data_IF_390677888781
#
_entry.id   IF_390677888781
#
_cell.length_a   1.000
_cell.length_b   1.000
_cell.length_c   1.000
_cell.angle_alpha   90.00
_cell.angle_beta   90.00
_cell.angle_gamma   90.00
#
_symmetry.space_group_name_H-M   'P 1'
#
loop_
_entity.id
_entity.type
_entity.pdbx_description
1 polymer ?
#
# COMPACT_ATOMS: atom_id res chain seq x y z
N UNK A 1 20.01 -12.93 -14.36
CA UNK A 1 18.46 -12.82 -14.20
C UNK A 1 17.65 -13.47 -13.72
N UNK A 2 18.06 -15.02 -14.27
CA UNK A 2 17.26 -16.13 -13.90
C UNK A 2 17.48 -16.67 -12.95
N UNK A 3 18.55 -16.78 -12.13
CA UNK A 3 18.89 -16.94 -10.50
C UNK A 3 17.92 -16.45 -9.58
N UNK A 4 18.06 -14.58 -10.21
CA UNK A 4 16.65 -14.21 -8.88
C UNK A 4 15.74 -14.65 -9.30
N UNK A 5 14.61 -14.35 -10.51
CA UNK A 5 13.25 -14.96 -10.03
C UNK A 5 13.16 -16.26 -9.95
N UNK A 6 14.52 -17.24 -10.03
CA UNK A 6 14.07 -18.82 -9.63
C UNK A 6 13.94 -18.64 -7.86
N UNK A 7 14.80 -17.60 -7.57
CA UNK A 7 14.99 -17.66 -6.23
C UNK A 7 13.59 -16.88 -5.32
N UNK A 8 13.12 -15.75 -6.18
CA UNK A 8 12.27 -15.08 -5.51
C UNK A 8 10.87 -15.91 -5.84
N UNK A 9 10.87 -16.73 -6.83
CA UNK A 9 9.75 -17.79 -7.59
C UNK A 9 9.36 -18.81 -5.82
N UNK A 10 10.54 -19.09 -5.61
CA UNK A 10 10.67 -20.18 -4.78
C UNK A 10 9.99 -19.57 -2.98
N UNK A 11 10.63 -18.65 -2.66
CA UNK A 11 10.37 -17.83 -1.71
C UNK A 11 8.96 -17.12 -1.87
N UNK A 12 7.86 -16.91 -2.88
CA UNK A 12 6.98 -16.53 -2.82
C UNK A 12 5.78 -17.82 -2.62
N UNK A 13 6.12 -19.13 -3.32
CA UNK A 13 5.56 -20.36 -3.50
C UNK A 13 5.69 -20.99 -2.25
N UNK A 14 6.61 -20.40 -1.25
CA UNK A 14 6.89 -21.02 0.05
C UNK A 14 5.64 -20.33 0.98
N UNK A 15 6.29 -18.69 1.06
CA UNK A 15 5.24 -18.04 1.96
C UNK A 15 3.68 -18.51 1.30
N UNK A 16 3.10 -18.48 0.34
CA UNK A 16 1.90 -18.96 -0.42
C UNK A 16 1.52 -20.27 0.15
N UNK A 17 2.59 -21.60 0.02
CA UNK A 17 1.87 -22.72 0.88
C UNK A 17 1.78 -22.33 2.47
N UNK A 18 2.60 -21.69 3.01
CA UNK A 18 2.09 -21.08 4.10
C UNK A 18 0.73 -20.32 4.66
N UNK A 19 0.38 -19.27 4.07
CA UNK A 19 -0.67 -18.70 3.86
C UNK A 19 -2.16 -19.17 3.23
N UNK A 20 -1.53 -20.17 2.56
CA UNK A 20 -2.92 -21.17 2.19
C UNK A 20 -3.34 -22.04 3.13
N UNK A 21 -2.47 -22.65 4.29
CA UNK A 21 -2.55 -23.06 5.48
C UNK A 21 -3.66 -22.37 6.40
N UNK A 22 -3.00 -21.29 6.89
CA UNK A 22 -3.59 -20.32 7.69
C UNK A 22 -5.04 -19.66 7.28
N UNK A 23 -5.45 -19.31 5.76
CA UNK A 23 -6.75 -18.43 5.39
C UNK A 23 -7.31 -19.26 4.60
N UNK A 24 -6.79 -20.52 4.25
CA UNK A 24 -7.64 -20.98 3.28
C UNK A 24 -7.18 -20.60 1.66
N UNK A 25 -6.77 -21.41 0.74
CA UNK A 25 -6.38 -21.12 -0.90
C UNK A 25 -7.26 -19.24 -1.48
N UNK A 26 -8.70 -19.85 -0.90
CA UNK A 26 -9.40 -18.44 -1.67
C UNK A 26 -9.27 -17.33 -1.19
N UNK A 27 -8.84 -17.04 0.22
CA UNK A 27 -8.67 -16.11 1.34
C UNK A 27 -7.22 -15.48 1.36
N UNK A 28 -6.18 -16.57 0.78
CA UNK A 28 -4.58 -15.82 0.91
C UNK A 28 -4.42 -14.45 0.54
N UNK A 29 -3.80 -13.33 1.28
CA UNK A 29 -3.81 -11.72 1.09
C UNK A 29 -2.70 -12.28 -0.28
N UNK A 30 -2.03 -13.02 -0.46
CA UNK A 30 -0.65 -12.81 -1.40
C UNK A 30 -1.28 -12.75 -3.13
N UNK A 31 -2.79 -13.59 -3.16
CA UNK A 31 -3.16 -13.51 -4.02
C UNK A 31 -4.13 -12.32 -4.15
N UNK A 32 -4.30 -11.87 -3.57
CA UNK A 32 -4.94 -10.09 -3.65
C UNK A 32 -4.31 -8.96 -3.05
N UNK A 33 -2.98 -8.96 -3.55
CA UNK A 33 -2.39 -7.36 -3.29
C UNK A 33 -2.23 -6.91 -4.12
N UNK A 34 -2.59 -6.83 -5.31
CA UNK A 34 -3.46 -5.58 -6.16
C UNK A 34 -4.24 -4.97 -5.35
N UNK A 35 -5.36 -5.79 -4.94
CA UNK A 35 -6.66 -5.19 -4.25
C UNK A 35 -6.51 -4.82 -2.84
N UNK A 36 -5.86 -5.30 -2.18
CA UNK A 36 -5.39 -5.03 -0.77
C UNK A 36 -4.43 -3.32 -0.95
N UNK A 37 -3.98 -3.44 -1.80
CA UNK A 37 -3.19 -1.76 -2.09
C UNK A 37 -3.97 -0.92 -1.82
N UNK A 38 -5.25 -1.12 -3.95
CA UNK A 38 -6.06 -0.35 -3.66
C UNK A 38 -7.38 -0.02 -2.51
N UNK A 39 -7.55 -0.70 -1.36
CA UNK A 39 -8.18 -0.80 -0.50
C UNK A 39 -7.33 0.45 0.36
N UNK A 40 -5.75 0.31 0.61
CA UNK A 40 -5.26 1.21 1.31
C UNK A 40 -4.97 2.11 0.94
N UNK A 41 -4.94 2.92 -0.56
CA UNK A 41 -5.49 3.98 -1.28
C UNK A 41 -6.64 4.47 -0.99
N UNK A 42 -7.91 4.18 -0.91
CA UNK A 42 -9.32 4.62 -0.67
C UNK A 42 -9.01 4.93 1.28
N UNK A 43 -8.22 4.07 1.90
CA UNK A 43 -8.24 4.51 3.46
C UNK A 43 -7.68 5.12 3.85
N UNK A 44 -5.75 5.60 2.63
CA UNK A 44 -5.56 6.85 2.63
C UNK A 44 -6.27 8.18 2.21
N UNK A 45 -7.06 8.01 1.14
CA UNK A 45 -7.67 9.21 0.61
C UNK A 45 -8.68 9.55 1.66
N UNK A 46 -9.63 8.83 2.30
CA UNK A 46 -10.45 9.49 2.67
C UNK A 46 -10.27 9.74 4.66
N UNK A 47 -8.89 8.68 4.89
CA UNK A 47 -8.29 9.78 6.19
C UNK A 47 -7.35 11.01 5.86
N UNK A 48 -7.05 10.80 4.64
CA UNK A 48 -6.50 12.37 3.95
C UNK A 48 -7.40 13.47 3.94
N UNK A 49 -8.40 13.16 3.47
CA UNK A 49 -9.31 14.49 3.06
C UNK A 49 -10.18 14.81 4.67
N UNK A 50 -10.34 13.81 5.53
CA UNK A 50 -10.58 14.08 6.53
C UNK A 50 -9.52 15.04 7.51
N UNK A 51 -8.45 14.69 7.45
CA UNK A 51 -7.59 15.38 8.50
C UNK A 51 -6.76 16.55 7.66
N UNK A 52 -7.19 16.82 6.38
CA UNK A 52 -6.90 18.43 5.57
C UNK A 52 -8.27 19.11 5.25
N UNK A 53 -9.11 18.99 6.06
CA UNK A 53 -10.08 19.44 6.56
C UNK A 53 -10.45 20.48 7.76
N UNK A 54 -9.32 19.85 8.68
CA UNK A 54 -9.01 20.25 9.88
C UNK A 54 -7.44 21.05 10.09
N UNK A 55 -6.83 20.76 8.71
CA UNK A 55 -5.39 21.26 9.06
C UNK A 55 -5.09 22.69 8.53
N UNK A 56 -4.16 23.26 9.45
CA UNK A 56 -4.01 24.88 8.90
C UNK A 56 -2.92 24.32 7.83
N UNK A 57 -3.10 25.20 6.63
CA UNK A 57 -1.46 25.23 5.61
C UNK A 57 -1.20 26.93 6.14
N UNK A 58 -0.98 27.80 6.94
CA UNK A 58 -0.60 28.20 7.84
C UNK A 58 0.99 27.90 7.70
N UNK A 59 2.35 29.01 7.26
CA UNK A 59 3.60 28.64 7.69
C UNK A 59 3.71 28.45 9.54
N UNK A 60 3.07 29.18 9.90
CA UNK A 60 3.17 29.21 12.08
C UNK A 60 2.14 28.09 12.37
N UNK A 61 1.09 28.14 11.71
CA UNK A 61 0.16 27.76 12.51
C UNK A 61 -0.18 25.92 11.90
N UNK A 62 0.47 25.26 10.92
CA UNK A 62 0.69 23.98 10.59
C UNK A 62 0.71 23.03 11.97
N UNK A 63 1.66 23.11 12.68
CA UNK A 63 2.10 22.34 14.00
C UNK A 63 0.86 22.22 15.06
N UNK A 64 0.48 23.59 15.15
CA UNK A 64 -0.03 24.02 16.32
C UNK A 64 -1.83 22.98 15.39
N UNK A 65 -2.06 22.67 14.72
CA UNK A 65 -3.49 21.97 13.92
C UNK A 65 -3.46 20.83 14.12
N UNK A 66 -2.17 20.68 13.91
CA UNK A 66 -2.09 19.02 14.46
C UNK A 66 -2.52 18.39 15.54
N UNK A 67 -1.40 19.17 15.87
CA UNK A 67 -1.50 19.23 18.11
C UNK A 67 -2.83 18.90 18.26
N UNK A 68 -3.92 19.92 17.92
CA UNK A 68 -5.34 20.48 18.53
C UNK A 68 -6.22 18.92 17.36
N UNK A 69 -5.75 18.90 16.37
CA UNK A 69 -6.20 17.19 15.68
C UNK A 69 -5.88 16.11 16.70
N UNK A 70 -5.09 16.25 17.22
CA UNK A 70 -4.11 15.05 18.13
C UNK A 70 -4.62 14.68 19.38
N UNK A 71 -4.69 15.93 20.19
CA UNK A 71 -5.72 16.10 21.60
C UNK A 71 -7.20 16.55 21.92
N UNK A 72 -7.21 17.27 21.12
CA UNK A 72 -8.68 17.86 21.48
C UNK A 72 -9.56 16.78 20.62
N UNK A 73 -9.26 16.49 19.41
CA UNK A 73 -10.11 14.86 18.82
C UNK A 73 -9.71 14.12 18.90
N UNK A 74 -8.73 13.33 19.80
CA UNK A 74 -7.77 12.20 20.01
C UNK A 74 -8.98 11.56 19.32
N UNK A 75 -10.27 10.97 19.51
CA UNK A 75 -10.78 10.28 18.90
C UNK A 75 -11.02 9.84 17.12
N UNK A 76 -11.96 10.84 16.30
CA UNK A 76 -11.40 10.53 15.25
C UNK A 76 -10.45 11.29 14.79
N UNK A 77 -10.11 12.64 15.01
CA UNK A 77 -9.11 13.21 14.34
C UNK A 77 -7.61 12.39 14.62
N UNK A 78 -7.67 11.84 15.90
CA UNK A 78 -6.01 10.59 16.36
C UNK A 78 -6.35 9.54 15.90
N UNK A 79 -7.36 8.93 15.30
CA UNK A 79 -7.70 7.46 14.34
C UNK A 79 -7.26 7.86 13.03
N UNK A 80 -7.97 8.85 12.53
CA UNK A 80 -8.24 9.41 10.89
C UNK A 80 -6.58 9.73 10.83
N UNK A 81 -5.76 10.31 11.44
CA UNK A 81 -4.64 10.47 11.35
C UNK A 81 -3.63 9.61 11.54
N UNK A 82 -3.94 8.53 12.32
CA UNK A 82 -2.75 7.40 12.72
C UNK A 82 -3.47 6.11 11.59
N UNK A 83 -4.50 5.81 11.16
CA UNK A 83 -5.02 5.44 9.96
C UNK A 83 -4.33 5.58 8.43
N UNK A 84 -4.40 7.03 7.88
CA UNK A 84 -3.18 7.52 7.28
C UNK A 84 -2.22 7.68 7.07
N UNK A 85 -1.53 7.47 8.49
CA UNK A 85 -0.06 7.08 8.24
C UNK A 85 0.03 5.89 7.77
N UNK A 86 -0.60 4.52 9.05
CA UNK A 86 -0.08 3.10 8.94
C UNK A 86 -0.37 2.85 7.57
N UNK A 87 -1.70 3.56 6.73
CA UNK A 87 -2.18 2.92 5.79
C UNK A 87 -1.40 3.22 4.37
N UNK A 88 -0.59 4.47 4.46
CA UNK A 88 0.10 4.80 3.47
C UNK A 88 1.26 3.93 2.98
N UNK A 89 2.20 3.70 4.83
CA UNK A 89 2.99 2.50 5.10
C UNK A 89 2.63 0.92 4.21
N UNK A 90 1.31 0.87 4.57
CA UNK A 90 0.90 -0.50 4.63
C UNK A 90 0.69 -0.57 2.61
N UNK A 91 0.06 0.55 2.08
CA UNK A 91 -0.12 0.95 0.56
C UNK A 91 1.20 0.68 -0.57
N UNK A 92 2.44 1.50 0.29
CA UNK A 92 3.81 1.32 -0.46
C UNK A 92 3.96 -0.28 -0.28
N UNK A 93 3.91 -1.12 0.90
CA UNK A 93 4.42 -2.10 1.43
C UNK A 93 3.70 -2.95 0.43
N UNK A 94 2.55 -3.13 -0.21
CA UNK A 94 1.89 -4.12 -0.94
C UNK A 94 2.32 -3.56 -2.36
N UNK A 95 2.18 -2.42 -2.65
CA UNK A 95 2.75 -2.04 -4.14
C UNK A 95 4.30 -2.84 -4.21
N UNK A 96 4.87 -2.84 -3.23
CA UNK A 96 6.10 -3.63 -3.46
C UNK A 96 6.43 -5.14 -3.49
N UNK A 97 5.88 -5.52 -3.08
CA UNK A 97 5.56 -6.78 -2.92
C UNK A 97 4.40 -7.03 -4.11
N UNK A 98 3.69 -6.29 -4.88
CA UNK A 98 2.69 -7.08 -5.49
C UNK A 98 3.69 -6.91 -6.81
N UNK A 99 4.52 -5.60 -7.10
CA UNK A 99 5.47 -5.76 -8.22
C UNK A 99 6.79 -6.57 -8.10
N UNK A 100 6.99 -7.00 -6.82
CA UNK A 100 8.08 -8.60 -6.65
C UNK A 100 7.25 -9.57 -7.13
N UNK A 101 6.19 -9.94 -7.18
CA UNK A 101 6.04 -10.77 -7.28
C UNK A 101 5.54 -11.38 -8.68
N UNK A 102 4.71 -10.31 -9.54
CA UNK A 102 4.74 -10.08 -10.61
C UNK A 102 5.58 -10.13 -11.86
N UNK A 103 6.89 -9.63 -10.82
CA UNK A 103 8.43 -9.56 -11.72
C UNK A 103 8.91 -11.00 -11.64
N UNK A 104 8.68 -11.93 -10.44
CA UNK A 104 9.00 -13.51 -10.41
C UNK A 104 8.20 -14.51 -11.20
N UNK A 105 7.07 -14.19 -11.61
CA UNK A 105 6.18 -14.70 -12.29
C UNK A 105 6.24 -14.50 -14.25
N UNK A 106 6.86 -13.45 -14.67
CA UNK A 106 7.84 -12.86 -15.83
C UNK A 106 6.25 -12.65 -16.29
N UNK A 107 5.19 -11.80 -15.27
CA UNK A 107 3.97 -11.46 -16.03
C UNK A 107 3.92 -10.04 -16.68
N UNK A 108 5.49 -9.32 -16.84
CA UNK A 108 5.56 -8.04 -17.40
C UNK A 108 6.15 -7.73 -19.28
N UNK A 109 5.40 -9.11 -19.37
CA UNK A 109 6.15 -9.45 -20.78
C UNK A 109 4.60 -9.51 -21.52
N UNK A 110 4.10 -9.64 -23.09
CA UNK A 110 3.21 -9.91 -23.70
C UNK A 110 1.79 -9.10 -23.44
N UNK A 111 0.70 -9.88 -23.12
CA UNK A 111 -0.73 -9.10 -23.32
C UNK A 111 -0.98 -8.23 -21.80
N UNK A 112 0.33 -8.13 -21.02
CA UNK A 112 0.39 -7.66 -19.67
C UNK A 112 1.17 -6.25 -19.70
N UNK A 113 1.85 -6.07 -20.94
CA UNK A 113 3.25 -4.89 -20.68
C UNK A 113 2.91 -3.98 -20.90
N UNK A 114 1.43 -3.41 -21.11
CA UNK A 114 0.47 -1.91 -20.76
C UNK A 114 0.32 -1.88 -19.37
N UNK A 115 -0.13 -2.42 -18.41
CA UNK A 115 -0.15 -2.85 -16.90
C UNK A 115 1.45 -2.49 -16.37
N UNK A 116 2.41 -2.94 -16.96
CA UNK A 116 3.00 -2.54 -16.48
C UNK A 116 4.14 -1.43 -16.73
N UNK A 117 3.91 -1.15 -17.88
CA UNK A 117 3.83 0.42 -18.38
C UNK A 117 3.39 1.23 -17.45
N UNK A 118 1.89 1.43 -17.20
CA UNK A 118 1.21 2.42 -16.63
C UNK A 118 1.78 1.73 -14.75
N UNK A 119 2.09 0.71 -14.58
CA UNK A 119 2.22 0.65 -12.62
C UNK A 119 3.48 1.12 -12.42
N UNK A 120 4.70 1.06 -13.04
CA UNK A 120 5.74 1.93 -12.65
C UNK A 120 5.43 3.40 -12.52
N UNK A 121 5.20 4.37 -13.28
CA UNK A 121 4.37 5.47 -13.19
C UNK A 121 3.95 5.36 -11.69
N UNK A 122 3.10 4.90 -11.53
CA UNK A 122 2.10 5.11 -10.60
C UNK A 122 2.92 5.23 -8.77
N UNK A 123 3.69 3.86 -9.59
CA UNK A 123 4.39 3.47 -7.75
C UNK A 123 5.94 5.00 -7.74
N UNK A 124 6.08 5.12 -9.00
CA UNK A 124 6.90 6.55 -8.92
C UNK A 124 6.16 7.54 -8.41
N UNK A 125 5.35 8.15 -8.75
CA UNK A 125 4.25 9.16 -8.21
C UNK A 125 3.65 8.99 -6.81
N UNK A 126 3.58 7.70 -6.04
CA UNK A 126 3.13 7.28 -4.74
C UNK A 126 4.48 7.74 -4.00
N UNK A 127 5.81 7.49 -4.52
CA UNK A 127 6.82 7.50 -3.49
C UNK A 127 7.06 8.97 -3.54
N UNK A 128 7.69 9.58 -4.71
CA UNK A 128 8.05 11.01 -4.71
C UNK A 128 6.72 12.34 -4.29
#
# INVERSE_FOLDING_TARGET
MHYLKRVLRLAFAWLESILDRIFTPSCNPLYHLGALGFLYLWVVVISGIYVYIFFDTGLTEAYESIESITNEQWYLGGVMRSLHRYASDGMVAMMMIHMLREFSLDRYRGARWFTWFTGLPILWMVYV
#
